data_IF_187702824099
#
_entry.id   IF_187702824099
#
_cell.length_a   1.000
_cell.length_b   1.000
_cell.length_c   1.000
_cell.angle_alpha   90.00
_cell.angle_beta   90.00
_cell.angle_gamma   90.00
#
_symmetry.space_group_name_H-M   'P 1'
#
loop_
_entity.id
_entity.type
_entity.pdbx_description
1 polymer ?
#
# COMPACT_ATOMS: atom_id res chain seq x y z
N UNK A 1 -8.82 -8.31 -31.92
CA UNK A 1 -7.56 -8.05 -31.00
C UNK A 1 -7.72 -8.34 -29.37
N UNK A 2 -6.99 -9.07 -29.19
CA UNK A 2 -7.55 -9.57 -27.38
C UNK A 2 -6.34 -8.68 -26.50
N UNK A 3 -6.90 -7.59 -26.13
CA UNK A 3 -6.43 -6.57 -25.23
C UNK A 3 -6.34 -7.19 -24.02
N UNK A 4 -4.99 -7.73 -23.76
CA UNK A 4 -4.51 -8.72 -22.37
C UNK A 4 -5.06 -8.02 -20.92
N UNK A 5 -6.33 -8.09 -20.77
CA UNK A 5 -6.64 -7.13 -19.54
C UNK A 5 -5.76 -8.16 -18.13
N UNK A 6 -5.26 -9.30 -18.48
CA UNK A 6 -4.71 -9.63 -16.92
C UNK A 6 -3.66 -9.25 -16.41
N UNK A 7 -2.63 -8.52 -17.74
CA UNK A 7 -1.33 -7.95 -17.43
C UNK A 7 -1.53 -6.79 -17.10
N UNK A 8 -2.64 -5.99 -17.48
CA UNK A 8 -3.34 -4.29 -16.87
C UNK A 8 -3.56 -4.67 -15.38
N UNK A 9 -4.57 -5.61 -15.31
CA UNK A 9 -4.96 -5.39 -13.79
C UNK A 9 -3.85 -5.81 -12.64
N UNK A 10 -3.15 -6.49 -13.33
CA UNK A 10 -2.17 -6.55 -11.85
C UNK A 10 -0.95 -5.61 -11.96
N UNK A 11 -0.48 -4.58 -12.90
CA UNK A 11 0.08 -3.58 -13.00
C UNK A 11 -1.04 -2.73 -11.95
N UNK A 12 -2.00 -2.04 -11.86
CA UNK A 12 -2.91 -1.21 -11.27
C UNK A 12 -2.91 -1.70 -10.54
N UNK A 13 -3.37 -3.28 -9.85
CA UNK A 13 -3.24 -3.66 -8.17
C UNK A 13 -1.74 -3.12 -7.55
N UNK A 14 -1.08 -3.14 -8.43
CA UNK A 14 0.53 -3.33 -7.76
C UNK A 14 0.65 -1.89 -7.31
N UNK A 15 0.07 -0.60 -8.38
CA UNK A 15 0.08 0.98 -8.27
C UNK A 15 -1.04 0.99 -7.48
N UNK A 16 -2.40 0.54 -6.69
CA UNK A 16 -3.11 0.81 -6.08
C UNK A 16 -2.22 0.15 -4.33
N UNK A 17 -2.06 -0.52 -4.67
CA UNK A 17 -1.09 -1.19 -3.10
C UNK A 17 -0.21 -0.10 -2.77
N UNK A 18 0.60 0.35 -3.67
CA UNK A 18 1.97 1.41 -3.45
C UNK A 18 1.26 2.73 -2.86
N UNK A 19 0.03 3.30 -3.24
CA UNK A 19 -0.09 4.31 -2.83
C UNK A 19 -1.03 4.23 -1.73
N UNK A 20 -1.77 3.23 -1.04
CA UNK A 20 -2.48 2.92 0.09
C UNK A 20 -1.19 2.79 0.69
N UNK A 21 0.07 2.13 0.91
CA UNK A 21 1.25 1.85 1.91
C UNK A 21 1.44 3.05 2.02
N UNK A 22 2.11 3.94 1.44
CA UNK A 22 2.66 5.42 1.48
C UNK A 22 1.29 6.28 1.63
N UNK A 23 0.24 5.93 2.06
CA UNK A 23 -0.61 7.18 2.59
C UNK A 23 -1.11 6.38 3.65
N UNK A 24 -0.68 5.48 4.29
CA UNK A 24 -0.64 4.90 5.97
C UNK A 24 0.48 5.38 6.22
N UNK A 25 1.71 5.61 5.79
CA UNK A 25 3.04 6.05 6.46
C UNK A 25 2.83 7.08 6.44
N UNK A 26 2.13 8.20 5.66
CA UNK A 26 2.02 9.68 6.04
C UNK A 26 0.80 9.75 6.73
N UNK A 27 -0.26 8.65 7.51
CA UNK A 27 -1.30 9.16 8.25
C UNK A 27 -0.61 9.03 9.48
N UNK A 28 0.32 7.70 10.20
CA UNK A 28 1.23 7.49 11.00
C UNK A 28 2.11 9.22 11.41
N UNK A 29 2.55 9.62 10.28
CA UNK A 29 3.34 10.54 10.12
C UNK A 29 2.92 11.88 10.93
N UNK A 30 1.80 12.16 10.16
CA UNK A 30 0.88 13.42 10.47
C UNK A 30 0.44 12.96 11.91
N UNK A 31 0.40 12.39 12.63
CA UNK A 31 -0.31 12.01 14.20
C UNK A 31 -1.61 12.08 13.89
N UNK A 32 -2.03 11.13 12.80
CA UNK A 32 -3.93 11.42 12.59
C UNK A 32 -4.34 10.19 13.89
N UNK A 33 -2.94 9.65 14.65
CA UNK A 33 -3.86 8.67 15.75
C UNK A 33 -3.35 8.95 17.11
N UNK A 34 -3.66 8.99 17.74
CA UNK A 34 -3.65 9.63 19.73
C UNK A 34 -2.81 8.10 20.16
N UNK A 35 -3.18 7.53 19.89
CA UNK A 35 -2.91 5.77 20.17
C UNK A 35 -1.20 5.13 20.05
N UNK A 36 -0.23 5.16 20.45
CA UNK A 36 0.99 4.62 19.77
C UNK A 36 1.09 3.28 19.59
N UNK A 37 -0.05 2.17 19.83
CA UNK A 37 -0.14 0.82 19.21
C UNK A 37 -0.87 1.16 18.05
N UNK A 38 -1.62 1.91 17.44
CA UNK A 38 -2.64 2.29 16.23
C UNK A 38 -1.69 2.63 15.48
N UNK A 39 -0.96 3.38 15.76
CA UNK A 39 0.52 4.12 15.02
C UNK A 39 1.26 2.89 14.36
N UNK A 40 1.72 2.25 15.32
CA UNK A 40 2.88 1.35 15.08
C UNK A 40 2.03 -0.13 14.11
N UNK A 41 0.60 -0.40 14.20
CA UNK A 41 0.17 -0.90 13.16
C UNK A 41 -0.48 -0.57 12.04
N UNK A 42 -0.03 0.57 11.96
CA UNK A 42 -0.62 1.63 10.78
C UNK A 42 0.58 1.37 9.95
N UNK A 43 1.41 1.52 10.32
CA UNK A 43 3.14 1.58 9.97
C UNK A 43 3.25 0.45 9.41
N UNK A 44 3.10 -0.45 10.29
CA UNK A 44 3.41 -2.41 9.75
C UNK A 44 2.48 -2.29 9.02
N UNK A 45 1.54 -2.41 8.32
CA UNK A 45 0.61 -2.15 7.78
C UNK A 45 0.71 -1.71 6.39
N UNK A 46 1.03 -0.31 6.46
CA UNK A 46 1.66 0.30 5.18
C UNK A 46 3.09 -0.19 4.91
N UNK A 47 4.04 -0.13 5.19
CA UNK A 47 5.01 -0.96 5.02
C UNK A 47 4.96 -2.40 4.46
N UNK A 48 4.05 -3.48 4.76
CA UNK A 48 3.45 -4.45 4.02
C UNK A 48 3.06 -4.35 2.63
N UNK A 49 2.04 -3.47 2.85
CA UNK A 49 1.05 -2.70 1.19
C UNK A 49 2.61 -2.48 0.35
N UNK A 50 3.98 -1.69 0.76
CA UNK A 50 4.99 -1.37 -0.10
C UNK A 50 5.84 -2.49 -0.53
N UNK A 51 5.78 -3.33 0.63
CA UNK A 51 6.71 -4.43 -0.09
C UNK A 51 5.59 -5.55 -1.29
N UNK A 52 4.49 -5.89 -0.54
CA UNK A 52 3.57 -6.71 -1.22
C UNK A 52 3.94 -5.76 -2.83
N UNK A 53 3.90 -4.52 -2.97
CA UNK A 53 3.37 -3.61 -4.35
C UNK A 53 4.86 -3.80 -5.10
N UNK A 54 5.97 -4.17 -4.47
CA UNK A 54 7.24 -4.56 -5.36
C UNK A 54 7.46 -6.01 -5.44
N UNK A 55 6.87 -6.69 -4.65
CA UNK A 55 6.99 -8.58 -4.94
C UNK A 55 6.59 -8.78 -5.55
N UNK A 56 5.17 -8.16 -5.97
CA UNK A 56 4.11 -9.22 -6.61
C UNK A 56 4.26 -8.53 -8.28
N UNK A 57 4.28 -9.99 -9.13
CA UNK A 57 5.25 -9.86 -10.38
C UNK A 57 3.92 -10.20 -10.98
#
# INVERSE_FOLDING_TARGET
MTISLKRNVGNIDRIIRMIIGIALITSGFLGVFENQLIVALVYLIGLSQIVESILSY
#
